data_IF_697755161038
#
_entry.id   IF_697755161038
#
_cell.length_a   1.000
_cell.length_b   1.000
_cell.length_c   1.000
_cell.angle_alpha   90.00
_cell.angle_beta   90.00
_cell.angle_gamma   90.00
#
_symmetry.space_group_name_H-M   'P 1'
#
loop_
_entity.id
_entity.type
_entity.pdbx_description
1 polymer ?
#
# COMPACT_ATOMS: atom_id res chain seq x y z
N UNK A 1 27.45 3.68 0.99
CA UNK A 1 27.61 5.07 0.70
C UNK A 1 26.57 5.16 -0.25
N UNK A 2 25.47 5.49 0.00
CA UNK A 2 24.16 6.46 -0.81
C UNK A 2 22.94 6.78 0.07
N UNK A 3 23.16 6.99 0.96
CA UNK A 3 22.04 7.08 2.74
C UNK A 3 21.12 7.55 1.73
N UNK A 4 21.35 9.18 1.08
CA UNK A 4 20.13 9.78 0.55
C UNK A 4 19.69 9.38 -0.64
N UNK A 5 20.18 8.28 -1.30
CA UNK A 5 18.96 7.53 -2.78
C UNK A 5 17.82 6.81 -1.98
N UNK A 6 18.45 5.78 -1.35
CA UNK A 6 17.68 5.26 -0.20
C UNK A 6 16.72 5.75 0.53
N UNK A 7 16.41 6.85 1.00
CA UNK A 7 15.87 7.68 1.43
C UNK A 7 14.63 8.38 0.46
N UNK A 8 15.25 8.44 -0.72
CA UNK A 8 14.06 9.15 -1.53
C UNK A 8 13.16 7.98 -2.28
N UNK A 9 14.07 6.62 -2.19
CA UNK A 9 13.14 5.68 -2.61
C UNK A 9 12.36 5.47 -1.64
N UNK A 10 12.28 5.31 -0.26
CA UNK A 10 11.16 4.95 0.62
C UNK A 10 10.18 5.98 0.71
N UNK A 11 10.96 7.25 0.37
CA UNK A 11 9.50 8.19 0.67
C UNK A 11 8.89 8.48 -0.51
N UNK A 12 9.00 7.98 -1.53
CA UNK A 12 8.17 7.51 -3.11
C UNK A 12 7.25 6.47 -2.94
N UNK A 13 7.86 5.34 -2.38
CA UNK A 13 7.06 4.02 -1.95
C UNK A 13 6.01 4.32 -1.20
N UNK A 14 6.18 4.90 0.07
CA UNK A 14 5.29 5.87 1.56
C UNK A 14 4.51 6.73 0.56
N UNK A 15 4.80 7.55 -0.03
CA UNK A 15 4.00 8.71 -0.79
C UNK A 15 2.52 7.54 -2.08
N UNK A 16 3.36 7.23 -2.86
CA UNK A 16 2.34 6.18 -3.34
C UNK A 16 1.47 5.42 -2.75
N UNK A 17 1.82 4.40 -2.03
CA UNK A 17 0.86 4.08 -0.93
C UNK A 17 -0.34 4.94 -0.15
N UNK A 18 0.18 6.09 0.15
CA UNK A 18 -0.69 7.08 0.94
C UNK A 18 -1.37 7.87 -0.03
N UNK A 19 -1.12 8.15 -1.60
CA UNK A 19 -2.12 8.17 -2.35
C UNK A 19 -3.29 6.72 -3.10
N UNK A 20 -2.60 5.50 -2.59
CA UNK A 20 -3.73 4.59 -2.92
C UNK A 20 -4.72 4.54 -1.85
N UNK A 21 -4.39 4.74 -0.43
CA UNK A 21 -5.41 4.97 0.57
C UNK A 21 -6.15 6.20 0.18
N UNK A 22 -5.59 7.66 -0.18
CA UNK A 22 -6.95 8.39 -0.68
C UNK A 22 -7.99 8.20 -1.83
N UNK A 23 -7.18 6.98 -2.54
CA UNK A 23 -8.08 6.62 -3.77
C UNK A 23 -9.07 5.99 -3.60
N UNK A 24 -8.72 5.00 -2.33
CA UNK A 24 -9.73 4.11 -1.70
C UNK A 24 -10.81 4.70 -0.93
N UNK A 25 -10.39 5.73 -0.31
CA UNK A 25 -11.25 6.85 0.40
C UNK A 25 -12.27 7.66 0.01
N UNK A 26 -11.76 8.23 -1.39
CA UNK A 26 -12.78 9.28 -2.48
C UNK A 26 -13.44 8.13 -2.84
N UNK A 27 -12.86 6.73 -3.68
CA UNK A 27 -14.13 6.00 -3.95
C UNK A 27 -14.95 5.68 -3.36
N UNK A 28 -14.50 5.26 -1.78
CA UNK A 28 -15.94 4.26 -0.61
C UNK A 28 -16.71 6.22 -0.54
N UNK A 29 -16.15 6.75 -0.72
CA UNK A 29 -17.39 8.36 -0.69
C UNK A 29 -18.35 8.27 -1.82
N UNK A 30 -17.60 8.27 -2.57
CA UNK A 30 -18.30 8.29 -3.99
C UNK A 30 -19.51 7.36 -4.05
N UNK A 31 -18.87 5.60 -3.88
CA UNK A 31 -20.00 4.84 -3.64
C UNK A 31 -21.10 5.03 -2.51
N UNK A 32 -20.91 5.61 -1.35
CA UNK A 32 -21.62 6.11 0.01
C UNK A 32 -22.77 6.59 -0.80
N UNK A 33 -22.57 7.51 -1.46
CA UNK A 33 -23.51 9.04 -1.99
C UNK A 33 -24.15 8.24 -3.22
N UNK A 34 -23.68 7.70 -3.94
CA UNK A 34 -24.93 7.23 -5.06
C UNK A 34 -25.86 5.70 -4.09
N UNK A 35 -25.60 4.79 -3.31
CA UNK A 35 -25.93 3.80 -2.64
C UNK A 35 -26.85 4.58 -1.83
N UNK A 36 -27.07 5.76 -1.70
CA UNK A 36 -28.30 6.77 -1.03
C UNK A 36 -29.61 6.57 -2.11
N UNK A 37 -28.90 7.08 -3.30
CA UNK A 37 -30.02 7.19 -4.47
C UNK A 37 -30.00 5.51 -5.28
N UNK A 38 -29.56 4.80 -4.98
CA UNK A 38 -29.56 3.16 -5.73
C UNK A 38 -29.06 3.17 -7.33
N UNK A 39 -27.67 4.38 -7.53
CA UNK A 39 -27.06 4.54 -8.33
C UNK A 39 -25.98 4.01 -8.03
N UNK A 40 -25.27 2.86 -7.31
CA UNK A 40 -24.18 2.37 -7.31
C UNK A 40 -23.74 1.37 -8.47
N UNK A 41 -22.76 1.53 -9.30
CA UNK A 41 -22.59 0.33 -10.04
C UNK A 41 -20.80 -0.23 -9.83
N UNK A 42 -21.02 -1.19 -10.30
CA UNK A 42 -19.29 -1.82 -10.25
C UNK A 42 -18.27 -1.20 -11.04
N UNK A 43 -19.04 -0.92 -12.57
CA UNK A 43 -18.16 -0.71 -13.54
C UNK A 43 -17.90 1.50 -13.44
N UNK A 44 -18.00 1.87 -12.41
CA UNK A 44 -18.35 3.22 -11.87
C UNK A 44 -16.78 4.01 -11.88
N UNK A 45 -16.00 3.48 -11.78
CA UNK A 45 -14.44 3.52 -11.90
C UNK A 45 -13.72 3.27 -13.28
N UNK A 46 -14.24 3.02 -14.59
CA UNK A 46 -13.61 2.50 -15.41
C UNK A 46 -13.68 3.41 -16.48
N UNK A 47 -12.59 3.55 -17.04
CA UNK A 47 -12.77 4.76 -17.79
C UNK A 47 -13.01 6.05 -18.65
N UNK A 48 -14.44 5.18 -19.24
CA UNK A 48 -15.35 5.44 -20.23
C UNK A 48 -16.58 5.64 -20.34
N UNK A 49 -16.80 4.87 -18.97
CA UNK A 49 -18.44 4.52 -18.54
C UNK A 49 -19.21 5.38 -17.28
N UNK A 50 -18.20 6.02 -16.12
CA UNK A 50 -18.25 6.38 -15.25
C UNK A 50 -19.14 7.93 -15.43
N UNK A 51 -18.37 8.55 -15.80
CA UNK A 51 -18.64 10.20 -15.81
C UNK A 51 -19.61 10.31 -16.67
N UNK A 52 -20.35 9.90 -18.12
CA UNK A 52 -21.54 9.90 -18.59
C UNK A 52 -22.63 9.35 -17.57
N UNK A 53 -22.44 8.12 -17.17
CA UNK A 53 -23.64 7.55 -16.29
C UNK A 53 -23.58 8.80 -15.23
N UNK A 54 -22.36 9.49 -14.87
CA UNK A 54 -23.37 10.31 -13.55
C UNK A 54 -23.87 11.75 -14.14
N UNK A 55 -23.88 11.96 -15.04
CA UNK A 55 -24.34 13.04 -15.60
C UNK A 55 -25.73 12.84 -15.92
N UNK A 56 -26.02 11.57 -15.83
CA UNK A 56 -27.44 10.94 -16.18
C UNK A 56 -28.65 10.74 -15.22
N UNK A 57 -27.61 10.02 -13.69
CA UNK A 57 -28.91 10.34 -12.44
C UNK A 57 -29.05 10.52 -12.12
N UNK A 58 -30.54 10.73 -11.90
CA UNK A 58 -31.58 11.49 -11.41
C UNK A 58 -30.56 11.91 -9.50
N UNK A 59 -30.08 13.02 -9.48
CA UNK A 59 -29.28 12.85 -7.81
C UNK A 59 -29.92 14.33 -7.46
N UNK A 60 -29.97 15.09 -6.19
CA UNK A 60 -29.88 16.04 -5.54
C UNK A 60 -28.97 17.00 -6.66
N UNK A 61 -29.18 18.33 -6.59
CA UNK A 61 -28.41 19.78 -6.66
C UNK A 61 -27.13 19.45 -6.04
N UNK A 62 -27.40 19.08 -4.19
CA UNK A 62 -26.05 19.05 -3.54
C UNK A 62 -25.43 17.66 -3.95
N UNK A 63 -25.76 16.77 -4.35
CA UNK A 63 -24.97 15.65 -4.51
C UNK A 63 -24.08 15.42 -5.85
N UNK A 64 -25.06 15.98 -7.03
CA UNK A 64 -24.32 16.36 -7.90
C UNK A 64 -23.00 17.32 -7.81
N UNK A 65 -23.49 18.23 -6.78
CA UNK A 65 -21.80 18.91 -7.09
C UNK A 65 -21.24 18.42 -5.72
N UNK A 66 -21.12 17.59 -5.05
CA UNK A 66 -20.45 16.71 -4.20
C UNK A 66 -19.44 15.54 -5.14
N UNK A 67 -20.20 15.10 -5.42
CA UNK A 67 -19.80 13.68 -6.90
C UNK A 67 -18.87 14.47 -7.67
N UNK A 68 -19.28 15.59 -7.90
CA UNK A 68 -18.07 16.64 -9.03
C UNK A 68 -16.96 16.61 -8.65
N UNK A 69 -17.10 16.85 -7.36
CA UNK A 69 -15.50 17.65 -6.51
C UNK A 69 -14.59 15.93 -6.13
N UNK A 70 -15.65 15.12 -5.47
CA UNK A 70 -14.87 13.63 -5.52
C UNK A 70 -14.62 12.97 -6.56
N UNK A 71 -15.09 13.72 -7.92
CA UNK A 71 -14.39 12.77 -9.14
C UNK A 71 -13.37 13.25 -9.05
N UNK A 72 -13.40 14.59 -9.62
CA UNK A 72 -11.89 15.83 -9.60
C UNK A 72 -10.79 15.10 -8.86
N UNK A 73 -11.34 15.29 -7.76
CA UNK A 73 -10.50 14.58 -6.79
C UNK A 73 -9.61 13.03 -6.85
N UNK A 74 -10.48 12.39 -7.49
CA UNK A 74 -10.55 10.74 -7.36
C UNK A 74 -9.32 11.09 -8.87
N UNK A 75 -9.36 11.61 -9.77
CA UNK A 75 -8.72 12.07 -10.64
C UNK A 75 -7.32 12.37 -10.56
N UNK A 76 -7.23 13.47 -10.24
CA UNK A 76 -6.04 14.45 -9.46
C UNK A 76 -5.08 12.78 -8.63
N UNK A 77 -5.59 11.98 -7.30
CA UNK A 77 -5.27 11.45 -7.17
C UNK A 77 -4.65 9.89 -8.37
N UNK A 78 -5.37 9.54 -8.60
CA UNK A 78 -4.93 8.87 -9.99
C UNK A 78 -3.76 9.10 -11.03
N UNK A 79 -3.64 10.94 -11.21
CA UNK A 79 -2.50 10.92 -11.99
C UNK A 79 -1.44 11.08 -11.20
N UNK A 80 -1.42 11.39 -9.66
CA UNK A 80 -0.40 11.59 -8.39
C UNK A 80 -0.05 10.27 -8.68
N UNK A 81 -0.56 9.37 -8.08
CA UNK A 81 -0.53 8.00 -7.76
C UNK A 81 0.98 7.70 -9.09
N UNK A 82 0.55 7.78 -10.64
CA UNK A 82 1.19 7.44 -11.90
C UNK A 82 2.33 7.81 -12.08
N UNK A 83 2.48 9.23 -12.03
CA UNK A 83 3.77 9.97 -11.54
C UNK A 83 4.53 9.92 -10.50
N UNK A 84 4.56 9.24 -9.41
CA UNK A 84 5.08 8.72 -8.37
C UNK A 84 4.99 7.42 -8.82
N UNK A 85 4.67 6.40 -9.35
CA UNK A 85 4.68 4.93 -9.92
C UNK A 85 6.07 5.37 -11.12
N UNK A 86 5.81 6.09 -11.94
CA UNK A 86 6.43 6.46 -13.13
C UNK A 86 8.26 6.99 -12.41
N UNK A 87 8.23 7.57 -11.25
CA UNK A 87 9.61 7.82 -10.87
C UNK A 87 10.13 6.21 -9.67
N UNK A 88 9.36 5.97 -9.22
CA UNK A 88 9.85 4.43 -8.36
C UNK A 88 10.14 3.44 -9.57
N UNK A 89 9.48 3.42 -10.90
CA UNK A 89 10.22 2.92 -11.75
C UNK A 89 11.89 3.25 -12.52
N UNK A 90 11.86 4.76 -12.39
CA UNK A 90 12.94 5.08 -13.20
C UNK A 90 13.92 4.91 -11.88
N UNK A 91 13.64 4.82 -10.77
CA UNK A 91 14.32 4.62 -9.41
C UNK A 91 15.22 3.23 -9.51
N UNK A 92 14.17 2.07 -9.63
CA UNK A 92 14.27 0.65 -10.18
C UNK A 92 15.36 0.47 -11.26
N UNK A 93 15.37 1.18 -12.65
CA UNK A 93 15.77 1.11 -13.59
C UNK A 93 17.55 1.41 -13.54
N UNK A 94 17.66 2.45 -12.37
CA UNK A 94 18.93 2.92 -12.09
C UNK A 94 19.78 1.72 -10.94
N UNK A 95 18.62 0.85 -10.55
CA UNK A 95 19.23 0.43 -9.19
C UNK A 95 20.74 -0.88 -9.39
N UNK A 96 21.81 -0.75 -8.35
CA UNK A 96 22.75 -1.70 -8.26
C UNK A 96 22.33 -2.67 -8.56
N UNK A 97 22.99 -3.75 -9.55
CA UNK A 97 22.66 -5.40 -9.94
C UNK A 97 22.32 -6.22 -8.64
N UNK A 98 22.72 -5.91 -7.58
CA UNK A 98 22.71 -6.83 -6.20
C UNK A 98 21.39 -6.56 -5.72
N UNK A 99 20.75 -5.22 -5.93
CA UNK A 99 19.36 -4.69 -5.86
C UNK A 99 18.08 -5.10 -6.55
N UNK A 100 18.56 -5.53 -8.05
CA UNK A 100 17.71 -6.37 -8.74
C UNK A 100 17.75 -7.60 -8.52
N UNK A 101 18.32 -8.35 -8.60
CA UNK A 101 18.75 -9.73 -7.72
C UNK A 101 17.80 -9.82 -6.43
N UNK A 102 18.10 -8.95 -5.52
CA UNK A 102 17.13 -9.01 -4.49
C UNK A 102 15.69 -9.19 -4.41
N UNK A 103 15.45 -7.90 -5.64
CA UNK A 103 14.24 -7.79 -5.81
C UNK A 103 13.16 -8.92 -6.62
N UNK A 104 14.44 -9.85 -7.73
CA UNK A 104 13.55 -11.07 -8.20
C UNK A 104 13.58 -12.10 -7.73
N UNK A 105 14.30 -12.23 -6.24
CA UNK A 105 14.25 -13.33 -5.45
C UNK A 105 13.15 -12.89 -4.51
N UNK A 106 12.67 -11.68 -4.21
CA UNK A 106 11.55 -11.30 -3.51
C UNK A 106 10.19 -11.74 -4.25
N UNK A 107 9.91 -11.56 -5.72
CA UNK A 107 9.29 -11.84 -6.39
C UNK A 107 8.76 -13.58 -7.05
N UNK A 108 9.99 -14.35 -6.37
CA UNK A 108 9.67 -15.74 -6.30
C UNK A 108 8.90 -16.00 -5.33
N UNK A 109 8.78 -15.40 -3.63
CA UNK A 109 7.56 -16.03 -2.64
C UNK A 109 6.34 -15.80 -3.38
N UNK A 110 5.65 -16.51 -2.96
CA UNK A 110 3.63 -16.16 -3.44
C UNK A 110 3.27 -15.30 -2.89
N UNK A 111 2.75 -14.55 -3.58
CA UNK A 111 1.98 -13.19 -2.89
C UNK A 111 2.83 -11.82 -2.93
N UNK A 112 3.77 -12.02 -3.43
CA UNK A 112 5.31 -10.74 -3.95
C UNK A 112 5.11 -10.33 -5.45
N UNK A 113 4.12 -9.24 -5.78
CA UNK A 113 4.44 -8.62 -6.43
C UNK A 113 5.55 -7.53 -6.46
N UNK A 114 5.75 -6.49 -8.10
CA UNK A 114 6.66 -5.84 -8.56
C UNK A 114 6.84 -4.17 -7.40
N UNK A 115 4.84 -4.40 -6.87
CA UNK A 115 5.03 -3.47 -5.77
C UNK A 115 5.43 -3.50 -4.78
N UNK A 116 5.14 -5.01 -3.69
CA UNK A 116 5.11 -5.76 -2.81
C UNK A 116 6.98 -5.52 -2.78
N UNK A 117 7.36 -6.19 -3.44
CA UNK A 117 8.66 -6.36 -3.39
C UNK A 117 9.43 -4.72 -3.62
N UNK A 118 9.25 -3.89 -3.81
CA UNK A 118 9.33 -2.41 -3.51
C UNK A 118 9.33 -1.32 -2.39
N UNK A 119 8.45 -2.16 -1.61
CA UNK A 119 7.95 -2.01 -0.20
C UNK A 119 8.77 -2.45 0.26
N UNK A 120 9.04 -3.72 0.58
CA UNK A 120 10.17 -4.79 1.31
C UNK A 120 11.55 -3.76 1.04
N UNK A 121 11.90 -4.22 0.05
CA UNK A 121 13.00 -3.54 0.15
C UNK A 121 13.38 -2.44 0.63
N UNK A 122 12.37 -1.17 -0.24
CA UNK A 122 12.24 0.23 0.53
C UNK A 122 12.29 0.47 2.04
N UNK A 123 11.61 -0.92 2.34
CA UNK A 123 11.58 -0.23 4.14
C UNK A 123 12.75 -0.74 4.87
N UNK A 124 13.20 -2.01 4.36
CA UNK A 124 14.69 -3.07 5.10
C UNK A 124 15.63 -2.13 4.60
N UNK A 125 15.93 -1.59 3.62
CA UNK A 125 16.96 -0.51 3.41
C UNK A 125 17.73 -1.54 2.96
N UNK A 126 19.19 -1.57 3.83
CA UNK A 126 20.03 -2.38 4.08
C UNK A 126 20.01 -3.66 4.78
N UNK A 127 19.82 -4.54 3.95
CA UNK A 127 19.90 -6.00 4.92
C UNK A 127 20.84 -6.67 5.59
N UNK A 128 22.46 -5.71 5.63
CA UNK A 128 23.24 -6.43 6.39
C UNK A 128 23.08 -6.24 7.82
N UNK A 129 22.25 -4.90 7.65
CA UNK A 129 21.99 -4.41 9.78
C UNK A 129 21.37 -5.73 10.30
N UNK A 130 20.32 -6.42 9.47
CA UNK A 130 20.02 -7.50 10.47
C UNK A 130 20.48 -8.39 10.46
N UNK A 131 21.07 -9.06 12.22
CA UNK A 131 21.45 -10.25 12.00
C UNK A 131 21.02 -11.55 12.10
N UNK A 132 19.40 -11.69 11.55
CA UNK A 132 18.41 -12.96 11.46
C UNK A 132 17.25 -12.23 10.94
N UNK A 133 16.40 -13.12 10.55
CA UNK A 133 14.66 -13.13 10.12
C UNK A 133 14.37 -12.64 11.61
N UNK A 134 14.51 -12.94 12.46
CA UNK A 134 13.70 -12.40 13.95
C UNK A 134 14.03 -10.80 13.59
N UNK A 135 15.06 -10.56 13.47
CA UNK A 135 14.96 -9.01 13.97
C UNK A 135 14.68 -7.65 12.46
N UNK A 136 14.36 -9.03 11.78
CA UNK A 136 13.40 -8.29 10.16
C UNK A 136 11.81 -8.08 10.72
N UNK A 137 11.25 -9.54 11.49
CA UNK A 137 10.04 -9.09 11.94
C UNK A 137 9.98 -8.30 12.98
N UNK A 138 11.29 -8.25 13.64
CA UNK A 138 11.20 -7.55 14.93
C UNK A 138 11.04 -5.97 14.28
N UNK A 139 11.70 -5.29 13.42
CA UNK A 139 11.61 -3.77 12.77
C UNK A 139 9.86 -4.02 11.42
N UNK A 140 9.54 -5.16 11.47
CA UNK A 140 7.87 -4.81 10.63
C UNK A 140 7.06 -5.02 11.69
N UNK A 141 7.57 -4.45 13.48
CA UNK A 141 6.19 -4.80 14.26
C UNK A 141 5.73 -6.10 14.56
N UNK A 142 5.69 -7.15 13.95
CA UNK A 142 5.31 -8.88 13.76
C UNK A 142 5.98 -9.48 15.02
N UNK A 143 6.06 -9.01 15.71
CA UNK A 143 7.28 -9.84 16.78
C UNK A 143 5.65 -9.75 18.27
N UNK A 144 5.82 -10.57 18.94
CA UNK A 144 4.79 -10.54 20.13
C UNK A 144 5.39 -9.24 20.99
N UNK A 145 4.45 -8.73 21.65
CA UNK A 145 4.92 -7.64 23.20
C UNK A 145 5.42 -8.85 24.10
N UNK A 146 6.38 -8.30 24.90
CA UNK A 146 6.88 -8.88 26.13
C UNK A 146 6.77 -8.09 26.77
N UNK A 147 5.44 -8.10 27.99
CA UNK A 147 5.87 -7.53 29.47
C UNK A 147 6.23 -8.46 30.65
N UNK A 148 7.45 -7.98 31.52
CA UNK A 148 7.95 -8.60 32.29
C UNK A 148 7.70 -7.83 32.81
N UNK A 149 7.14 -8.22 34.67
CA UNK A 149 7.30 -7.03 35.75
C UNK A 149 7.40 -8.87 36.67
N UNK A 150 8.59 -8.30 37.60
CA UNK A 150 9.37 -9.62 38.67
C UNK A 150 9.53 -10.76 37.44
N UNK A 151 8.54 -11.65 38.50
CA UNK A 151 8.74 -12.97 37.84
C UNK A 151 7.33 -13.16 37.14
N UNK A 152 6.92 -12.67 37.12
CA UNK A 152 5.66 -12.93 35.71
C UNK A 152 6.32 -12.69 34.13
N UNK A 153 5.93 -13.31 33.81
CA UNK A 153 6.17 -13.54 32.23
C UNK A 153 4.93 -13.60 31.87
N UNK A 154 4.59 -12.76 30.96
CA UNK A 154 3.43 -12.82 30.10
C UNK A 154 3.38 -13.58 28.67
N UNK A 155 3.11 -14.18 28.37
CA UNK A 155 2.97 -15.19 27.22
C UNK A 155 2.28 -15.16 26.07
N UNK A 156 0.98 -14.70 26.13
CA UNK A 156 0.11 -14.17 25.16
C UNK A 156 -0.20 -12.84 24.78
N UNK A 157 0.41 -11.67 23.87
CA UNK A 157 0.35 -10.56 23.97
C UNK A 157 0.34 -10.63 22.34
N UNK A 158 -0.33 -9.26 22.17
CA UNK A 158 -0.51 -8.40 20.70
C UNK A 158 0.63 -8.55 20.31
N UNK A 159 0.57 -8.62 19.29
CA UNK A 159 2.24 -7.74 17.84
C UNK A 159 2.49 -6.41 18.86
N UNK A 160 3.40 -6.06 19.01
CA UNK A 160 3.77 -5.20 19.46
C UNK A 160 3.78 -3.54 18.29
N UNK A 161 3.54 -4.17 17.02
CA UNK A 161 3.07 -2.59 16.17
C UNK A 161 4.01 -1.34 16.21
N UNK A 162 5.02 -2.21 16.58
CA UNK A 162 6.68 -1.02 16.55
C UNK A 162 7.32 -1.53 15.40
N UNK A 163 7.29 0.09 14.45
CA UNK A 163 8.33 -0.16 13.61
C UNK A 163 7.70 0.00 12.35
N UNK A 164 8.24 -0.60 11.40
CA UNK A 164 7.37 0.26 10.07
C UNK A 164 6.08 -0.59 9.51
N UNK A 165 4.50 0.14 9.91
CA UNK A 165 3.17 -0.19 9.95
C UNK A 165 3.63 -0.29 8.08
N UNK A 166 3.76 -0.14 7.32
CA UNK A 166 3.74 -0.39 5.77
C UNK A 166 4.66 -1.48 5.78
N UNK A 167 5.58 -2.00 5.81
CA UNK A 167 6.69 -3.33 5.90
C UNK A 167 5.61 -4.35 6.27
N UNK A 168 4.86 -4.19 7.82
CA UNK A 168 4.12 -5.19 8.04
C UNK A 168 2.79 -5.55 7.22
N UNK A 169 1.99 -4.16 7.01
CA UNK A 169 0.83 -4.68 6.04
C UNK A 169 1.14 -5.26 4.75
N UNK A 170 2.66 -5.01 3.87
CA UNK A 170 3.27 -5.86 2.91
C UNK A 170 3.00 -7.58 3.15
N UNK A 171 3.39 -7.48 4.33
CA UNK A 171 4.36 -9.12 4.11
C UNK A 171 2.77 -9.93 4.64
N UNK A 172 2.21 -8.85 5.61
CA UNK A 172 0.67 -9.63 5.56
C UNK A 172 -0.22 -10.10 4.38
N UNK A 173 -0.09 -8.73 3.54
CA UNK A 173 -0.98 -9.53 2.14
C UNK A 173 -0.73 -10.06 1.49
N UNK A 174 1.12 -10.39 1.41
CA UNK A 174 1.90 -11.72 0.79
C UNK A 174 1.18 -12.95 1.43
N UNK A 175 1.04 -13.02 2.57
CA UNK A 175 0.97 -14.49 3.48
C UNK A 175 -0.40 -14.42 3.05
N UNK A 176 -1.83 -13.56 3.51
CA UNK A 176 -2.92 -14.18 3.04
C UNK A 176 -3.34 -14.38 1.36
N UNK A 177 -2.31 -13.55 0.62
CA UNK A 177 -2.02 -14.14 -0.60
C UNK A 177 -1.32 -15.75 -1.56
N UNK A 178 -0.30 -16.15 -0.12
CA UNK A 178 0.16 -17.21 -0.16
C UNK A 178 -1.19 -18.22 0.46
N UNK A 179 -1.80 -17.97 1.26
CA UNK A 179 -3.06 -18.99 1.94
C UNK A 179 -3.84 -19.36 0.74
N UNK A 180 -4.11 -18.11 0.19
CA UNK A 180 -5.43 -18.59 -1.15
C UNK A 180 -5.22 -19.21 -2.17
N UNK A 181 -3.69 -19.68 -2.32
CA UNK A 181 -3.02 -20.24 -3.50
C UNK A 181 -2.39 -21.64 -3.50
N UNK A 182 -2.60 -21.64 -1.43
CA UNK A 182 -1.95 -23.61 -1.04
C UNK A 182 -3.34 -24.04 -1.53
N UNK A 183 -2.96 -25.17 -2.17
CA UNK A 183 -4.46 -26.46 -2.21
C UNK A 183 -4.80 -26.73 -0.93
#
# INVERSE_FOLDING_TARGET
MNFIGVDLHKKSVRHRQYLQGRITSVRSKLRHILSNSNADRKDLFSANCGLAYLNEVRLSDVDRFVIKQLWAEWQDHLAQRLAVSKKIKAFVAKAPQRKAEARESLKTAPGVGPVTAEVVLSELGDISRFRNAKTVCASAGLVPVVRQSGERKSKDLKITKEGSGLLRWALVEAAWRLVGKSP
#
